data_IF_918576178918
#
_entry.id   IF_918576178918
#
_cell.length_a   1.000
_cell.length_b   1.000
_cell.length_c   1.000
_cell.angle_alpha   90.00
_cell.angle_beta   90.00
_cell.angle_gamma   90.00
#
_symmetry.space_group_name_H-M   'P 1'
#
loop_
_entity.id
_entity.type
_entity.pdbx_description
1 polymer ?
#
# COMPACT_ATOMS: atom_id res chain seq x y z
N UNK A 1 34.99 12.88 -14.84
CA UNK A 1 33.68 13.68 -15.71
C UNK A 1 33.42 12.46 -16.88
N UNK A 2 32.83 11.59 -16.09
CA UNK A 2 32.98 10.35 -17.77
C UNK A 2 31.67 10.98 -18.85
N UNK A 3 32.04 10.24 -20.01
CA UNK A 3 32.02 10.86 -21.27
C UNK A 3 30.18 10.21 -21.63
N UNK A 4 29.87 11.34 -21.88
CA UNK A 4 28.37 11.15 -23.14
C UNK A 4 28.67 9.64 -23.90
N UNK A 5 29.46 9.24 -24.73
CA UNK A 5 29.66 8.03 -25.72
C UNK A 5 29.68 6.90 -24.43
N UNK A 6 30.16 6.64 -23.46
CA UNK A 6 29.99 5.83 -22.23
C UNK A 6 28.48 5.00 -21.96
N UNK A 7 27.70 6.23 -21.74
CA UNK A 7 26.32 5.93 -21.56
C UNK A 7 25.58 5.76 -22.83
N UNK A 8 25.48 6.05 -23.96
CA UNK A 8 24.75 5.67 -25.15
C UNK A 8 25.21 4.28 -25.54
N UNK A 9 26.59 3.76 -25.53
CA UNK A 9 26.95 2.48 -25.87
C UNK A 9 26.24 1.28 -25.02
N UNK A 10 25.92 1.55 -23.32
CA UNK A 10 25.08 1.32 -22.38
C UNK A 10 23.54 1.02 -22.86
N UNK A 11 23.01 2.16 -23.26
CA UNK A 11 21.73 2.63 -23.88
C UNK A 11 21.35 1.66 -24.85
N UNK A 12 22.10 1.40 -25.98
CA UNK A 12 22.01 0.63 -27.14
C UNK A 12 22.56 -0.73 -26.60
N UNK A 13 23.16 -1.48 -25.70
CA UNK A 13 23.57 -2.60 -25.35
C UNK A 13 21.59 -2.80 -25.00
N UNK A 14 21.43 -2.18 -24.27
CA UNK A 14 19.73 -2.15 -23.56
C UNK A 14 18.83 -2.50 -24.52
N UNK A 15 18.85 -1.81 -25.11
CA UNK A 15 18.01 -1.31 -26.38
C UNK A 15 17.73 -2.87 -27.53
N UNK A 16 18.82 -3.54 -27.63
CA UNK A 16 18.67 -4.66 -28.57
C UNK A 16 18.86 -6.00 -27.61
N UNK A 17 17.25 -6.27 -27.13
CA UNK A 17 16.87 -7.29 -26.37
C UNK A 17 15.12 -6.79 -26.80
N UNK A 18 15.09 -7.98 -27.70
CA UNK A 18 13.09 -8.19 -28.16
C UNK A 18 12.52 -8.90 -26.93
N UNK A 19 11.67 -7.51 -26.12
CA UNK A 19 11.31 -7.89 -24.82
C UNK A 19 10.18 -6.52 -24.51
N UNK A 20 9.38 -6.31 -25.21
CA UNK A 20 8.04 -5.65 -24.47
C UNK A 20 8.41 -5.89 -22.97
N UNK A 21 8.28 -4.76 -21.79
CA UNK A 21 8.14 -5.10 -20.58
C UNK A 21 6.89 -5.18 -20.14
N UNK A 22 6.40 -6.86 -20.42
CA UNK A 22 5.24 -7.13 -20.06
C UNK A 22 5.39 -6.97 -18.49
N UNK A 23 4.22 -5.84 -17.93
CA UNK A 23 4.13 -5.34 -16.72
C UNK A 23 4.21 -7.09 -16.12
N UNK A 24 5.02 -7.31 -15.00
CA UNK A 24 5.40 -8.17 -14.67
C UNK A 24 4.63 -7.93 -13.25
N UNK A 25 3.18 -7.93 -13.05
CA UNK A 25 2.29 -7.72 -11.79
C UNK A 25 2.34 -9.49 -11.31
N UNK A 26 3.08 -8.94 -10.13
CA UNK A 26 3.75 -10.03 -9.26
C UNK A 26 2.31 -10.78 -9.07
N UNK A 27 2.77 -11.84 -9.28
CA UNK A 27 0.97 -13.01 -9.28
C UNK A 27 0.25 -12.73 -8.18
N UNK A 28 -1.10 -11.55 -7.62
CA UNK A 28 -1.26 -11.69 -7.16
C UNK A 28 -2.14 -13.16 -6.95
N UNK A 29 -2.17 -13.96 -6.11
CA UNK A 29 -3.40 -15.04 -6.36
C UNK A 29 -4.67 -14.18 -5.87
N UNK A 30 -5.77 -14.33 -6.43
CA UNK A 30 -7.05 -13.56 -6.59
C UNK A 30 -7.05 -13.97 -4.22
N UNK A 31 -7.31 -13.00 -3.46
CA UNK A 31 -7.12 -13.19 -2.17
C UNK A 31 -8.89 -13.68 -1.85
N UNK A 32 -9.03 -13.99 -1.34
CA UNK A 32 -10.92 -14.85 -0.80
C UNK A 32 -11.11 -13.19 -0.87
N UNK A 33 -12.50 -13.07 -0.78
CA UNK A 33 -12.87 -11.15 -0.60
C UNK A 33 -12.74 -11.19 0.84
N UNK A 34 -12.06 -9.93 1.53
CA UNK A 34 -12.05 -9.19 2.62
C UNK A 34 -13.10 -9.33 3.72
N UNK A 35 -13.62 -9.86 4.29
CA UNK A 35 -14.68 -8.95 5.60
C UNK A 35 -14.62 -7.60 5.25
N UNK A 36 -15.74 -6.86 4.70
CA UNK A 36 -15.53 -5.74 4.58
C UNK A 36 -16.27 -5.21 5.81
N UNK A 37 -15.50 -5.15 6.73
CA UNK A 37 -15.18 -4.00 8.24
C UNK A 37 -15.91 -2.50 7.99
N UNK A 38 -17.19 -2.49 8.61
CA UNK A 38 -17.77 -1.56 8.59
C UNK A 38 -17.15 0.17 8.92
N UNK A 39 -16.46 0.63 8.23
CA UNK A 39 -15.99 1.86 8.47
C UNK A 39 -16.98 2.94 9.52
N UNK A 40 -16.88 3.48 10.54
CA UNK A 40 -17.31 4.29 11.69
C UNK A 40 -16.54 5.74 11.81
N UNK A 41 -17.61 6.72 11.42
CA UNK A 41 -16.96 8.04 12.10
C UNK A 41 -16.01 8.07 13.26
N UNK A 42 -14.87 8.65 13.25
CA UNK A 42 -14.06 9.21 13.89
C UNK A 42 -14.32 10.43 14.89
N UNK A 43 -13.30 10.60 16.05
CA UNK A 43 -13.15 11.85 16.25
C UNK A 43 -11.67 12.75 16.00
N UNK A 44 -11.99 13.79 15.91
CA UNK A 44 -10.86 14.79 15.39
C UNK A 44 -9.57 14.62 16.41
N UNK A 45 -10.03 14.93 17.10
CA UNK A 45 -8.53 14.70 18.30
C UNK A 45 -8.59 13.71 19.45
N UNK A 46 -7.78 13.15 19.77
CA UNK A 46 -6.26 13.70 19.06
C UNK A 46 -5.79 12.67 17.89
N UNK A 47 -4.72 13.37 17.18
CA UNK A 47 -4.15 13.20 16.01
C UNK A 47 -3.27 11.78 15.98
N UNK A 48 -3.42 11.10 14.94
CA UNK A 48 -2.80 9.79 15.59
C UNK A 48 -3.83 8.66 14.75
N UNK A 49 -3.11 7.29 14.85
CA UNK A 49 -4.13 6.46 15.05
C UNK A 49 -3.75 5.95 16.07
N UNK A 50 -5.25 5.92 16.80
CA UNK A 50 -5.60 5.62 17.89
C UNK A 50 -6.62 3.96 18.38
N UNK A 51 -5.99 3.82 19.39
CA UNK A 51 -7.36 2.42 19.80
C UNK A 51 -8.26 2.70 20.76
N UNK A 52 -9.58 2.50 20.50
CA UNK A 52 -10.88 2.82 21.03
C UNK A 52 -12.05 2.38 20.95
N UNK A 53 -13.28 2.20 21.68
CA UNK A 53 -14.17 1.47 21.22
C UNK A 53 -15.30 2.65 21.34
N UNK A 54 -16.17 1.93 20.24
CA UNK A 54 -16.76 2.99 19.78
C UNK A 54 -18.15 2.37 20.79
N UNK A 55 -19.25 3.72 20.25
CA UNK A 55 -20.67 3.33 21.09
C UNK A 55 -21.00 1.77 20.94
N UNK A 56 -20.63 1.05 20.74
CA UNK A 56 -21.44 -0.28 20.75
C UNK A 56 -20.39 -1.05 21.39
N UNK A 57 -19.47 -0.19 21.72
CA UNK A 57 -18.52 -1.27 22.74
C UNK A 57 -17.23 -2.00 22.10
N UNK A 58 -17.51 -2.19 20.60
CA UNK A 58 -16.76 -2.40 19.41
C UNK A 58 -15.21 -1.83 19.61
N UNK A 59 -14.10 -2.70 20.07
CA UNK A 59 -13.07 -2.05 19.93
C UNK A 59 -12.72 -1.73 18.07
N UNK A 60 -11.79 -0.51 17.90
CA UNK A 60 -11.25 -0.04 16.47
C UNK A 60 -10.28 0.67 16.87
N UNK A 61 -9.80 1.41 15.52
CA UNK A 61 -8.67 2.31 15.24
C UNK A 61 -9.00 3.54 14.80
N UNK A 62 -9.28 4.60 15.56
CA UNK A 62 -9.60 5.80 14.61
C UNK A 62 -8.29 6.74 14.42
N UNK A 63 -8.32 7.27 12.68
CA UNK A 63 -7.29 7.85 12.33
C UNK A 63 -7.42 9.57 12.23
N UNK A 64 -6.79 9.90 12.61
CA UNK A 64 -7.28 11.82 12.58
C UNK A 64 -5.83 12.17 12.04
N UNK A 65 -5.47 13.07 11.25
CA UNK A 65 -4.48 13.75 10.39
C UNK A 65 -5.30 14.89 9.83
N UNK A 66 -4.09 16.01 10.14
CA UNK A 66 -4.05 17.94 9.57
C UNK A 66 -3.84 17.38 8.87
N UNK A 67 -4.65 18.30 7.63
CA UNK A 67 -4.95 18.21 6.02
C UNK A 67 -5.89 19.49 5.82
N UNK A 68 -4.22 20.18 6.04
CA UNK A 68 -5.35 21.92 6.10
C UNK A 68 -4.90 21.83 4.37
N UNK A 69 -6.15 22.30 3.43
CA UNK A 69 -6.25 22.36 2.38
C UNK A 69 -6.06 21.26 1.37
N UNK A 70 -6.33 19.55 2.06
CA UNK A 70 -6.49 18.84 1.34
C UNK A 70 -8.49 18.44 0.64
N UNK A 71 -8.11 19.11 -0.59
CA UNK A 71 -9.94 17.87 -1.40
C UNK A 71 -9.97 17.40 -0.68
N UNK A 72 -9.30 15.89 -0.46
CA UNK A 72 -9.37 14.32 0.28
C UNK A 72 -7.98 13.85 1.10
N UNK A 73 -8.42 13.01 2.13
CA UNK A 73 -7.31 12.45 2.27
C UNK A 73 -7.98 10.65 2.35
N UNK A 74 -6.46 10.00 2.39
CA UNK A 74 -7.00 8.28 2.14
C UNK A 74 -6.50 7.35 3.40
N UNK A 75 -6.47 6.50 4.22
CA UNK A 75 -5.76 5.75 4.98
C UNK A 75 -5.78 4.20 4.39
N UNK A 76 -4.95 3.59 4.71
CA UNK A 76 -4.33 2.10 4.05
C UNK A 76 -4.83 1.24 5.53
N UNK A 77 -5.79 -0.34 5.05
CA UNK A 77 -5.81 -0.57 6.03
C UNK A 77 -5.53 -2.20 5.46
N UNK A 78 -3.98 -2.37 5.78
CA UNK A 78 -3.31 -4.09 5.16
C UNK A 78 -4.31 -5.01 5.98
N UNK A 79 -4.23 -5.74 4.83
CA UNK A 79 -4.26 -7.57 6.14
C UNK A 79 -3.25 -7.99 5.88
N UNK A 80 -2.78 -8.38 6.97
CA UNK A 80 -1.66 -9.27 7.16
C UNK A 80 -2.19 -10.23 6.98
N UNK A 81 -1.47 -11.05 5.93
CA UNK A 81 -1.67 -12.27 5.94
C UNK A 81 -0.71 -13.49 6.53
N UNK A 82 -2.12 -14.37 7.01
CA UNK A 82 -1.31 -15.10 8.10
C UNK A 82 -0.34 -16.21 7.29
N UNK A 83 0.75 -15.50 7.82
CA UNK A 83 1.98 -16.61 7.40
C UNK A 83 1.81 -18.05 7.49
N UNK A 84 1.99 -18.64 6.61
CA UNK A 84 1.40 -20.53 6.69
C UNK A 84 2.71 -20.76 7.39
N UNK A 85 2.09 -21.34 8.36
CA UNK A 85 3.13 -21.66 9.19
C UNK A 85 3.12 -23.14 8.80
N UNK A 86 4.59 -23.59 8.11
CA UNK A 86 5.04 -24.74 7.08
C UNK A 86 4.73 -26.18 8.28
N UNK A 87 4.53 -27.14 8.01
CA UNK A 87 4.43 -28.29 8.83
C UNK A 87 5.82 -28.77 9.31
N UNK A 88 6.14 -29.37 10.30
CA UNK A 88 7.27 -29.43 11.06
C UNK A 88 7.62 -30.41 10.77
#
# INVERSE_FOLDING_TARGET
MSSAAEQEAVAAERATGDGRPAAVVNGVRPAPPVPTVPVRPGRPTPLGARFRAGPDGVAGTNFALWAGGAEGSSCACSTSGAGSAGPG
#
